data_IF_921332196068
#
_entry.id   IF_921332196068
#
_cell.length_a   1.000
_cell.length_b   1.000
_cell.length_c   1.000
_cell.angle_alpha   90.00
_cell.angle_beta   90.00
_cell.angle_gamma   90.00
#
_symmetry.space_group_name_H-M   'P 1'
#
loop_
_entity.id
_entity.type
_entity.pdbx_description
1 polymer ?
#
# COMPACT_ATOMS: atom_id res chain seq x y z
N UNK A 1 14.73 10.34 22.06
CA UNK A 1 13.58 9.30 21.50
C UNK A 1 12.74 10.06 21.17
N UNK A 2 12.12 9.64 20.08
CA UNK A 2 11.37 10.72 19.15
C UNK A 2 9.94 11.09 19.58
N UNK A 3 9.53 12.43 19.65
CA UNK A 3 8.19 12.20 19.79
C UNK A 3 6.49 11.77 19.44
N UNK A 4 5.95 11.69 19.93
CA UNK A 4 4.45 10.85 19.13
C UNK A 4 4.69 12.00 17.82
N UNK A 5 4.29 13.34 17.90
CA UNK A 5 4.12 14.34 16.22
C UNK A 5 5.63 13.47 15.45
N UNK A 6 6.47 13.73 16.22
CA UNK A 6 7.58 13.43 14.97
C UNK A 6 7.90 11.76 14.63
N UNK A 7 7.18 10.62 15.26
CA UNK A 7 6.89 9.09 14.59
C UNK A 7 5.55 9.47 13.43
N UNK A 8 4.94 10.18 13.62
CA UNK A 8 3.70 10.65 12.95
C UNK A 8 4.07 10.85 11.50
N UNK A 9 5.15 12.02 11.75
CA UNK A 9 5.90 12.48 11.02
C UNK A 9 6.50 11.92 9.61
N UNK A 10 7.07 11.30 10.24
CA UNK A 10 8.30 9.71 9.54
C UNK A 10 7.83 8.81 9.36
N UNK A 11 6.02 8.70 9.67
CA UNK A 11 5.70 7.72 9.02
C UNK A 11 5.12 7.96 8.15
N UNK A 12 4.20 9.11 8.19
CA UNK A 12 3.50 9.51 6.55
C UNK A 12 4.51 10.61 5.51
N UNK A 13 6.02 10.74 5.76
CA UNK A 13 6.90 11.22 4.87
C UNK A 13 7.60 10.16 4.35
N UNK A 14 8.15 9.19 4.95
CA UNK A 14 9.56 7.91 5.21
C UNK A 14 9.04 6.94 4.63
N UNK A 15 8.46 5.97 5.96
CA UNK A 15 7.67 4.83 6.01
C UNK A 15 6.41 4.60 4.98
N UNK A 16 5.74 5.44 4.41
CA UNK A 16 4.79 5.21 3.61
C UNK A 16 5.38 5.50 2.52
N UNK A 17 6.35 6.50 2.06
CA UNK A 17 6.90 6.51 1.00
C UNK A 17 7.36 5.33 0.13
N UNK A 18 8.53 4.76 0.58
CA UNK A 18 8.70 3.53 0.17
C UNK A 18 7.69 2.73 -0.54
N UNK A 19 7.07 2.20 0.13
CA UNK A 19 6.38 0.90 -0.19
C UNK A 19 5.36 1.95 -1.32
N UNK A 20 5.04 2.60 -1.81
CA UNK A 20 3.80 3.06 -2.64
C UNK A 20 5.10 3.31 -3.85
N UNK A 21 6.04 3.39 -3.80
CA UNK A 21 7.17 3.55 -4.83
C UNK A 21 7.03 2.12 -5.79
N UNK A 22 6.97 0.62 -5.08
CA UNK A 22 6.87 -0.57 -5.15
C UNK A 22 5.34 -0.83 -5.70
N UNK A 23 4.18 -0.37 -4.89
CA UNK A 23 3.13 -0.56 -5.21
C UNK A 23 3.05 0.21 -6.44
N UNK A 24 3.26 1.15 -6.59
CA UNK A 24 3.14 1.78 -8.21
C UNK A 24 3.33 0.99 -10.10
N UNK A 25 4.00 -0.17 -9.04
CA UNK A 25 4.56 -1.32 -9.83
C UNK A 25 4.02 -2.81 -10.13
N UNK A 26 3.92 -2.81 -8.90
CA UNK A 26 3.34 -4.07 -8.37
C UNK A 26 2.26 -4.16 -7.76
N UNK A 27 0.92 -4.96 -7.68
CA UNK A 27 0.32 -5.72 -6.79
C UNK A 27 0.80 -6.89 -5.47
N UNK A 28 1.28 -6.38 -4.61
CA UNK A 28 1.81 -7.57 -3.46
C UNK A 28 0.39 -8.51 -2.88
N UNK A 29 0.81 -9.70 -2.44
CA UNK A 29 -0.53 -9.98 -1.58
C UNK A 29 -0.92 -9.16 -0.21
N UNK A 30 -2.06 -9.48 0.07
CA UNK A 30 -2.91 -9.00 0.97
C UNK A 30 -1.89 -9.44 2.59
N UNK A 31 -1.10 -10.22 2.65
CA UNK A 31 -0.46 -10.79 3.50
C UNK A 31 0.77 -9.92 3.50
N UNK A 32 1.32 -9.22 2.94
CA UNK A 32 2.39 -8.38 2.52
C UNK A 32 1.88 -6.92 3.30
N UNK A 33 0.72 -6.50 2.59
CA UNK A 33 0.59 -5.43 3.37
C UNK A 33 -0.24 -5.18 4.61
N UNK A 34 -0.70 -6.53 5.50
CA UNK A 34 -0.78 -6.42 6.73
C UNK A 34 0.77 -6.19 7.64
N UNK A 35 1.35 -7.03 6.68
CA UNK A 35 2.61 -7.24 7.78
C UNK A 35 3.58 -5.75 7.84
N UNK A 36 3.31 -4.93 6.58
CA UNK A 36 3.78 -3.71 7.06
C UNK A 36 2.81 -2.81 7.87
N UNK A 37 1.79 -2.46 7.82
CA UNK A 37 0.65 -2.42 8.49
C UNK A 37 1.08 -2.71 10.27
N UNK A 38 1.51 -4.01 10.30
CA UNK A 38 2.06 -3.99 11.46
C UNK A 38 3.55 -3.43 11.85
N UNK A 39 4.22 -3.25 10.73
CA UNK A 39 5.72 -2.57 11.26
C UNK A 39 6.04 -1.44 11.31
N UNK A 40 4.15 -0.60 10.59
CA UNK A 40 4.06 0.72 11.22
C UNK A 40 3.32 0.91 12.61
N UNK A 41 2.32 0.08 12.88
CA UNK A 41 2.06 0.01 13.70
C UNK A 41 2.62 -0.33 15.02
N UNK A 42 4.04 -1.17 14.97
CA UNK A 42 5.29 -1.59 15.87
C UNK A 42 5.82 -0.54 16.33
N UNK A 43 6.52 0.37 15.18
CA UNK A 43 7.24 1.96 14.79
C UNK A 43 6.57 3.07 15.65
N UNK A 44 5.00 3.44 15.87
CA UNK A 44 4.48 4.21 16.17
C UNK A 44 4.28 3.90 17.73
N UNK A 45 4.00 2.82 18.06
CA UNK A 45 3.58 2.54 19.37
C UNK A 45 4.51 2.04 19.84
N UNK A 46 5.43 1.86 19.86
CA UNK A 46 6.81 1.68 20.17
C UNK A 46 7.60 2.76 20.80
N UNK A 47 7.47 2.75 22.51
CA UNK A 47 8.48 3.55 23.27
C UNK A 47 9.62 3.53 24.01
N UNK A 48 10.11 2.16 23.86
CA UNK A 48 11.32 1.75 24.47
C UNK A 48 11.86 0.36 23.39
N UNK A 49 13.05 0.43 23.33
CA UNK A 49 13.76 -1.21 23.12
C UNK A 49 13.90 -1.82 23.66
N UNK A 50 13.20 -2.23 25.16
CA UNK A 50 13.21 -3.23 26.03
C UNK A 50 11.69 -3.49 26.38
N UNK A 51 10.91 -3.00 26.14
CA UNK A 51 9.41 -2.66 26.74
C UNK A 51 8.46 -3.26 25.74
N UNK A 52 7.37 -4.32 25.56
CA UNK A 52 6.25 -4.96 25.48
C UNK A 52 5.49 -3.95 25.18
N UNK A 53 5.56 -2.56 24.25
CA UNK A 53 4.59 -1.58 23.77
C UNK A 53 3.21 -2.26 23.42
N UNK A 54 2.17 -1.51 23.95
CA UNK A 54 1.06 -1.75 24.11
C UNK A 54 0.48 -0.98 23.42
N UNK A 55 -0.13 -1.64 22.46
CA UNK A 55 -1.03 -1.17 20.94
C UNK A 55 -2.48 -0.58 21.87
N UNK A 56 -2.87 1.09 21.68
CA UNK A 56 -3.90 1.36 22.52
C UNK A 56 -5.10 1.61 21.51
N UNK A 57 -5.06 1.56 19.92
CA UNK A 57 -5.56 1.72 19.04
C UNK A 57 -5.23 0.88 17.80
N UNK A 58 -6.21 0.06 17.30
CA UNK A 58 -6.30 -1.18 15.78
C UNK A 58 -5.56 -0.18 15.14
N UNK A 59 -4.49 -0.16 14.08
CA UNK A 59 -3.95 0.40 13.36
C UNK A 59 -4.68 0.75 12.23
N UNK A 60 -5.97 -0.30 11.67
CA UNK A 60 -7.00 0.07 10.44
C UNK A 60 -7.34 1.69 11.26
N UNK A 61 -8.16 1.86 12.52
CA UNK A 61 -8.16 2.77 13.01
C UNK A 61 -7.74 3.79 13.21
N UNK A 62 -6.19 3.74 12.93
CA UNK A 62 -5.63 4.86 12.88
C UNK A 62 -5.15 5.57 11.91
N UNK A 63 -5.40 4.66 10.47
CA UNK A 63 -5.67 5.23 9.03
C UNK A 63 -6.69 5.66 8.94
N UNK A 64 -7.94 5.86 9.75
CA UNK A 64 -8.97 6.75 9.25
C UNK A 64 -8.83 7.83 9.61
N UNK A 65 -9.28 9.14 8.20
CA UNK A 65 -9.03 10.35 8.14
C UNK A 65 -9.42 11.09 9.32
N UNK A 66 -8.96 11.92 9.62
CA UNK A 66 -8.80 13.03 10.97
C UNK A 66 -9.99 13.38 11.19
N UNK A 67 -10.94 13.62 10.48
CA UNK A 67 -12.53 13.71 10.75
C UNK A 67 -12.85 12.91 11.19
N UNK A 68 -13.06 11.41 11.23
CA UNK A 68 -13.24 10.38 10.98
C UNK A 68 -12.91 10.01 12.70
N UNK A 69 -12.20 10.90 12.97
CA UNK A 69 -11.39 10.32 14.71
C UNK A 69 -9.83 9.29 14.23
N UNK A 70 -9.76 8.93 13.34
CA UNK A 70 -7.96 8.60 13.33
C UNK A 70 -7.04 9.88 13.12
N UNK A 71 -5.78 9.20 12.53
CA UNK A 71 -4.98 10.01 12.69
C UNK A 71 -4.60 10.77 11.27
N UNK A 72 -5.07 10.08 10.05
CA UNK A 72 -5.02 10.46 8.70
C UNK A 72 -3.92 9.71 7.63
N UNK A 73 -3.72 8.54 8.41
CA UNK A 73 -2.60 7.94 7.48
C UNK A 73 -3.04 6.74 6.35
N UNK A 74 -2.41 7.06 5.27
CA UNK A 74 -3.31 6.34 4.10
C UNK A 74 -3.01 4.96 4.36
N UNK A 75 -4.23 3.97 3.91
CA UNK A 75 -3.82 2.33 4.50
C UNK A 75 -3.33 2.60 3.06
N UNK A 76 -2.59 1.48 3.45
CA UNK A 76 -1.68 0.70 1.90
C UNK A 76 -2.21 -0.20 1.34
N UNK A 77 -3.43 -0.85 1.92
CA UNK A 77 -4.52 -1.55 1.10
C UNK A 77 -5.36 -0.70 -0.05
N UNK A 78 -6.15 0.33 0.64
CA UNK A 78 -6.42 1.14 -0.53
C UNK A 78 -5.56 2.32 -1.14
N UNK A 79 -4.27 2.34 -0.93
CA UNK A 79 -3.37 2.98 -2.04
C UNK A 79 -2.95 1.67 -3.03
N UNK A 80 -2.91 0.47 -2.37
CA UNK A 80 -2.14 -0.64 -3.51
C UNK A 80 -3.47 -0.74 -4.86
N UNK A 81 -4.74 -0.69 -3.61
CA UNK A 81 -5.64 -0.81 -5.13
C UNK A 81 -6.47 0.25 -5.87
N UNK A 82 -5.45 1.39 -5.31
CA UNK A 82 -5.82 3.00 -6.04
C UNK A 82 -4.97 2.70 -7.23
N UNK A 83 -3.41 2.14 -7.30
CA UNK A 83 -2.54 1.97 -7.80
C UNK A 83 -2.68 1.27 -8.49
N UNK A 84 -3.11 -0.26 -8.26
CA UNK A 84 -3.64 -1.33 -9.00
C UNK A 84 -4.86 -0.70 -10.42
N UNK A 85 -5.28 -0.07 -9.67
CA UNK A 85 -6.83 0.53 -11.17
C UNK A 85 -6.10 1.60 -11.92
N UNK A 86 -5.13 2.53 -11.43
CA UNK A 86 -4.29 3.64 -12.10
C UNK A 86 -3.59 2.79 -13.25
N UNK A 87 -2.81 1.46 -12.90
CA UNK A 87 -2.06 0.94 -13.88
C UNK A 87 -3.07 0.28 -14.48
N UNK A 88 -3.97 -0.74 -14.41
CA UNK A 88 -5.12 -1.02 -14.89
C UNK A 88 -5.45 -0.59 -16.56
N UNK A 89 -5.72 1.16 -15.64
CA UNK A 89 -6.55 2.21 -16.71
C UNK A 89 -5.35 2.70 -17.77
N UNK A 90 -3.88 2.78 -17.33
CA UNK A 90 -2.59 2.88 -18.32
C UNK A 90 -2.55 1.61 -19.21
N UNK A 91 -2.75 0.54 -18.84
CA UNK A 91 -2.67 -0.66 -19.59
C UNK A 91 -4.08 -0.71 -20.86
N UNK A 92 -5.00 0.23 -20.23
CA UNK A 92 -6.27 -0.10 -21.39
C UNK A 92 -5.93 1.64 -22.53
N UNK A 93 -5.39 2.23 -21.68
CA UNK A 93 -5.94 3.90 -22.53
C UNK A 93 -4.24 3.76 -23.22
N UNK A 94 -3.04 3.93 -22.99
CA UNK A 94 -1.95 4.15 -23.20
C UNK A 94 -1.01 3.00 -23.96
N UNK A 95 -0.76 3.44 -25.13
CA UNK A 95 0.04 2.15 -26.28
C UNK A 95 1.80 2.65 -25.36
N UNK A 96 1.79 2.46 -24.57
CA UNK A 96 3.27 1.97 -23.80
C UNK A 96 4.25 1.33 -24.68
N UNK A 97 5.17 1.05 -24.56
CA UNK A 97 5.97 0.19 -24.81
C UNK A 97 5.89 -1.41 -23.93
N UNK A 98 5.35 -0.69 -22.11
CA UNK A 98 5.17 -1.48 -21.41
C UNK A 98 3.54 -2.25 -21.48
N UNK A 99 3.14 -1.52 -21.88
CA UNK A 99 1.52 -2.23 -22.31
C UNK A 99 1.37 -2.96 -23.53
N UNK A 100 1.93 -3.10 -24.52
CA UNK A 100 1.90 -3.72 -25.77
C UNK A 100 3.19 -4.63 -25.40
N UNK A 101 3.91 -5.02 -24.56
CA UNK A 101 4.53 -6.04 -24.18
C UNK A 101 3.43 -6.78 -23.16
N UNK A 102 2.69 -6.04 -22.21
CA UNK A 102 1.39 -6.92 -21.64
C UNK A 102 0.71 -7.50 -21.98
N UNK A 103 0.17 -6.76 -23.09
CA UNK A 103 -0.94 -7.72 -24.28
C UNK A 103 -0.45 -9.03 -25.33
N UNK A 104 1.00 -8.68 -25.39
CA UNK A 104 1.65 -9.57 -26.59
C UNK A 104 1.81 -10.97 -25.14
N UNK A 105 2.51 -10.54 -24.00
CA UNK A 105 2.79 -12.08 -23.55
C UNK A 105 1.97 -12.24 -22.76
N UNK A 106 0.57 -11.84 -22.01
CA UNK A 106 -0.71 -11.80 -21.46
C UNK A 106 -1.82 -12.19 -22.18
N UNK A 107 -1.98 -11.36 -23.10
CA UNK A 107 -3.50 -11.34 -23.39
C UNK A 107 -3.59 -12.04 -24.98
N UNK A 108 -2.69 -12.73 -25.56
CA UNK A 108 -2.35 -13.23 -27.08
C UNK A 108 -3.61 -13.21 -27.85
N UNK A 109 -4.09 -11.35 -27.98
CA UNK A 109 -5.15 -11.36 -29.05
C UNK A 109 -6.19 -11.15 -28.16
N UNK A 110 -6.70 -11.72 -27.06
CA UNK A 110 -7.90 -11.47 -26.38
C UNK A 110 -8.22 -10.56 -25.28
N UNK A 111 -9.24 -10.07 -25.22
CA UNK A 111 -9.35 -8.64 -24.11
C UNK A 111 -9.17 -9.77 -23.13
N UNK A 112 -8.29 -8.59 -22.00
CA UNK A 112 -7.56 -8.95 -20.51
C UNK A 112 -9.03 -9.21 -19.79
N UNK A 113 -10.13 -9.15 -20.28
CA UNK A 113 -11.58 -9.67 -19.19
C UNK A 113 -11.58 -10.92 -19.51
N UNK A 114 -11.27 -11.44 -20.95
CA UNK A 114 -12.08 -12.98 -21.37
C UNK A 114 -11.07 -13.73 -21.07
N UNK A 115 -9.36 -13.57 -20.24
CA UNK A 115 -8.50 -14.54 -20.21
C UNK A 115 -8.58 -15.09 -19.57
N UNK A 116 -9.18 -16.55 -18.56
CA UNK A 116 -9.46 -17.21 -18.33
C UNK A 116 -7.62 -17.65 -17.65
N UNK A 117 -7.46 -17.17 -15.96
CA UNK A 117 -6.02 -17.58 -15.19
C UNK A 117 -5.83 -19.29 -15.55
N UNK A 118 -5.04 -19.71 -16.10
CA UNK A 118 -4.65 -21.24 -16.25
C UNK A 118 -3.85 -21.46 -15.36
N UNK A 119 -4.09 -21.39 -14.06
CA UNK A 119 -2.93 -21.74 -12.74
C UNK A 119 -2.51 -23.08 -12.87
#
# INVERSE_FOLDING_TARGET
MLSFGGKEVLISSVLQSIPIHILSAIVPPNCVLKELHRIFAKFFWSNNITGKSKHWAAWDKVCLPKIEGGLGFRSMIDVSQAMFAKLWWKFRTQRSLWANFMWNKYCKKQIPTLVQWKG
#
